data_IF_281772077487
#
_entry.id   IF_281772077487
#
_cell.length_a   1.000
_cell.length_b   1.000
_cell.length_c   1.000
_cell.angle_alpha   90.00
_cell.angle_beta   90.00
_cell.angle_gamma   90.00
#
_symmetry.space_group_name_H-M   'P 1'
#
loop_
_entity.id
_entity.type
_entity.pdbx_description
1 polymer ?
#
# COMPACT_ATOMS: atom_id res chain seq x y z
N UNK A 1 31.82 -2.10 -18.50
CA UNK A 1 30.26 -1.30 -18.29
C UNK A 1 29.15 -2.17 -18.88
N UNK A 2 28.29 -2.30 -18.25
CA UNK A 2 27.03 -3.26 -18.38
C UNK A 2 26.02 -2.35 -19.44
N UNK A 3 25.54 -2.95 -20.58
CA UNK A 3 24.63 -2.13 -21.24
C UNK A 3 23.46 -2.39 -20.90
N UNK A 4 22.45 -1.66 -20.56
CA UNK A 4 21.27 -1.93 -20.19
C UNK A 4 20.39 -2.68 -20.92
N UNK A 5 19.56 -3.61 -20.85
CA UNK A 5 18.31 -4.39 -21.68
C UNK A 5 16.90 -3.39 -22.32
N UNK A 6 16.47 -3.91 -23.23
CA UNK A 6 15.59 -3.16 -23.41
C UNK A 6 14.42 -3.21 -22.19
N UNK A 7 14.42 -4.12 -21.62
CA UNK A 7 13.38 -4.13 -20.44
C UNK A 7 13.82 -3.31 -19.04
N UNK A 8 15.03 -3.04 -19.00
CA UNK A 8 15.42 -1.79 -18.16
C UNK A 8 15.38 -0.45 -18.64
N UNK A 9 15.95 -0.49 -19.75
CA UNK A 9 15.73 0.77 -20.22
C UNK A 9 13.79 1.49 -20.75
N UNK A 10 13.23 0.18 -20.73
CA UNK A 10 11.73 0.50 -20.66
C UNK A 10 11.04 0.64 -19.25
N UNK A 11 11.63 0.07 -17.72
CA UNK A 11 11.22 0.39 -16.66
C UNK A 11 12.09 1.49 -16.18
N UNK A 12 13.08 2.07 -16.61
CA UNK A 12 13.70 3.55 -16.57
C UNK A 12 12.78 4.62 -17.36
N UNK A 13 12.30 4.32 -18.49
CA UNK A 13 11.63 5.09 -19.14
C UNK A 13 10.05 5.66 -18.74
N UNK A 14 9.11 4.47 -18.05
CA UNK A 14 8.24 4.43 -17.66
C UNK A 14 8.33 5.42 -16.04
N UNK A 15 9.32 4.73 -15.32
CA UNK A 15 9.40 5.68 -14.15
C UNK A 15 9.58 7.31 -14.02
N UNK A 16 10.49 7.62 -15.14
CA UNK A 16 11.07 8.96 -15.37
C UNK A 16 9.79 9.83 -15.82
N UNK A 17 8.70 9.34 -16.74
CA UNK A 17 7.47 9.62 -16.77
C UNK A 17 6.50 10.03 -15.51
N UNK A 18 6.71 8.56 -14.57
CA UNK A 18 5.92 8.36 -13.60
C UNK A 18 6.09 10.15 -12.98
N UNK A 19 7.58 10.18 -12.57
CA UNK A 19 7.98 11.11 -11.70
C UNK A 19 7.56 12.68 -12.27
N UNK A 20 7.85 12.65 -13.97
CA UNK A 20 7.05 13.95 -14.17
C UNK A 20 5.81 14.34 -14.36
N UNK A 21 5.09 13.23 -14.34
CA UNK A 21 3.31 13.56 -14.65
C UNK A 21 3.28 13.54 -12.99
N UNK A 22 3.69 13.20 -11.58
CA UNK A 22 3.25 13.34 -10.29
C UNK A 22 3.96 14.77 -9.58
N UNK A 23 5.17 15.16 -10.45
CA UNK A 23 5.29 17.02 -9.77
C UNK A 23 4.89 18.13 -10.44
N UNK A 24 4.83 17.46 -11.66
CA UNK A 24 3.61 18.76 -12.69
C UNK A 24 2.22 18.59 -11.91
N UNK A 25 1.61 17.60 -12.12
CA UNK A 25 0.56 17.69 -11.33
C UNK A 25 -0.62 18.36 -11.84
N UNK A 26 -0.45 18.57 -12.84
CA UNK A 26 -1.31 19.74 -14.05
C UNK A 26 -2.91 19.68 -13.52
N UNK A 27 -3.70 18.96 -13.22
CA UNK A 27 -4.90 18.28 -12.65
C UNK A 27 -5.29 18.36 -11.25
N UNK A 28 -4.03 18.34 -10.56
CA UNK A 28 -4.40 18.34 -9.25
C UNK A 28 -4.56 17.16 -8.57
N UNK A 29 -4.54 15.99 -8.91
CA UNK A 29 -5.11 14.45 -9.57
C UNK A 29 -3.57 13.83 -8.11
N UNK A 30 -2.49 13.94 -7.51
CA UNK A 30 -1.78 14.04 -6.91
C UNK A 30 -2.03 14.35 -5.58
N UNK A 31 -1.52 14.24 -4.37
CA UNK A 31 -1.54 14.55 -2.96
C UNK A 31 -0.39 14.55 -2.79
N UNK A 32 0.05 15.49 -2.02
CA UNK A 32 1.60 15.90 -0.84
C UNK A 32 1.16 16.02 0.14
N UNK A 33 1.77 14.77 1.24
CA UNK A 33 1.89 15.36 2.62
C UNK A 33 3.54 15.73 2.84
N UNK A 34 3.32 16.42 4.27
CA UNK A 34 4.52 16.76 5.00
C UNK A 34 5.19 15.56 5.33
N UNK A 35 6.61 15.59 5.71
CA UNK A 35 7.49 14.27 5.95
C UNK A 35 7.21 13.34 5.50
N UNK A 36 6.63 12.83 4.78
CA UNK A 36 6.42 12.13 3.03
C UNK A 36 7.55 12.11 2.06
N UNK A 37 7.61 10.75 1.79
CA UNK A 37 8.26 10.50 0.06
C UNK A 37 7.59 9.43 -0.59
N UNK A 38 7.74 9.94 -1.70
CA UNK A 38 7.10 9.08 -3.06
C UNK A 38 7.93 8.31 -3.43
N UNK A 39 7.59 6.59 -3.57
CA UNK A 39 8.36 5.62 -4.23
C UNK A 39 8.41 5.36 -5.89
N UNK A 40 8.40 5.66 -6.07
CA UNK A 40 8.26 4.98 -7.83
C UNK A 40 8.68 4.25 -8.22
N UNK A 41 7.30 2.73 -8.39
CA UNK A 41 7.70 1.63 -8.51
C UNK A 41 7.77 1.28 -9.89
N UNK A 42 8.43 0.47 -10.70
CA UNK A 42 8.14 0.53 -12.25
C UNK A 42 8.01 -0.81 -12.16
N UNK A 43 6.85 -1.58 -12.76
CA UNK A 43 6.62 -2.76 -13.10
C UNK A 43 6.61 -3.38 -14.37
N UNK A 44 6.95 -4.21 -15.37
CA UNK A 44 6.38 -4.73 -16.65
C UNK A 44 5.80 -6.12 -16.76
N UNK A 45 4.62 -6.66 -16.68
CA UNK A 45 4.73 -8.26 -16.26
C UNK A 45 3.07 -8.00 -17.33
N UNK A 46 3.73 -9.42 -17.89
CA UNK A 46 2.72 -9.60 -19.22
C UNK A 46 2.15 -8.64 -20.34
N UNK A 47 3.32 -7.76 -20.59
CA UNK A 47 3.71 -6.71 -21.74
C UNK A 47 2.44 -5.66 -21.05
N UNK A 48 2.30 -5.21 -20.36
CA UNK A 48 1.97 -4.31 -19.49
C UNK A 48 2.58 -3.69 -18.30
N UNK A 49 2.96 -1.84 -18.90
CA UNK A 49 3.92 -1.35 -18.14
C UNK A 49 3.19 -0.64 -17.69
N UNK A 50 3.52 -0.39 -16.41
CA UNK A 50 3.11 0.08 -14.80
C UNK A 50 4.03 0.74 -13.15
N UNK A 51 3.35 1.84 -13.01
CA UNK A 51 3.95 2.25 -12.03
C UNK A 51 3.30 2.66 -11.06
N UNK A 52 3.41 1.60 -9.71
CA UNK A 52 3.05 1.97 -8.37
C UNK A 52 3.82 3.06 -7.70
N UNK A 53 2.66 4.36 -6.63
CA UNK A 53 3.55 5.15 -6.38
C UNK A 53 2.91 5.14 -4.78
N UNK A 54 4.22 4.61 -3.99
CA UNK A 54 3.78 4.14 -2.45
C UNK A 54 4.26 5.43 -1.73
N UNK A 55 3.32 6.08 -0.79
CA UNK A 55 3.62 7.02 0.38
C UNK A 55 4.84 6.25 1.59
N UNK A 56 5.97 6.59 1.47
CA UNK A 56 6.97 6.35 2.50
C UNK A 56 6.83 7.78 3.26
N UNK A 57 6.75 7.06 5.03
CA UNK A 57 7.37 8.05 5.97
C UNK A 57 8.86 8.59 6.12
N UNK A 58 9.18 9.95 6.57
CA UNK A 58 10.52 10.30 6.56
C UNK A 58 10.33 10.08 8.36
N UNK A 59 9.24 10.36 8.96
CA UNK A 59 9.28 10.37 10.28
C UNK A 59 9.86 8.92 10.96
N UNK A 60 10.60 8.57 11.84
CA UNK A 60 10.70 7.51 12.75
C UNK A 60 9.92 6.86 13.55
N UNK A 61 9.31 5.91 13.68
CA UNK A 61 8.36 4.70 14.19
C UNK A 61 6.94 5.25 13.64
N UNK A 62 7.02 5.62 12.33
CA UNK A 62 5.90 5.69 11.57
C UNK A 62 5.71 5.32 10.34
N UNK A 63 4.42 4.68 10.24
CA UNK A 63 4.52 3.53 9.42
C UNK A 63 2.93 4.26 8.38
N UNK A 64 3.12 4.74 7.02
CA UNK A 64 1.98 5.52 5.85
C UNK A 64 1.88 4.16 5.46
N UNK A 65 0.26 4.31 5.46
CA UNK A 65 -0.73 3.39 4.07
C UNK A 65 -1.73 4.38 4.04
N UNK A 66 -1.87 4.35 2.88
CA UNK A 66 -2.21 4.86 1.55
C UNK A 66 -1.68 6.25 0.95
N UNK A 67 -2.35 6.87 0.01
CA UNK A 67 -2.10 8.05 -0.39
C UNK A 67 -1.01 6.96 -2.09
N UNK A 68 -1.76 6.34 -2.45
CA UNK A 68 -1.13 5.48 -2.98
C UNK A 68 -1.85 5.12 -4.26
N UNK A 69 -0.96 5.45 -5.77
CA UNK A 69 -1.77 5.42 -6.84
C UNK A 69 -1.21 4.56 -7.77
N UNK A 70 -1.46 4.19 -8.85
CA UNK A 70 -1.45 3.07 -10.25
C UNK A 70 -1.27 4.03 -11.39
N UNK A 71 -0.20 3.95 -12.00
CA UNK A 71 -0.30 5.14 -13.71
C UNK A 71 0.17 3.59 -14.52
N UNK A 72 -0.51 3.48 -15.55
CA UNK A 72 -0.52 2.57 -16.70
C UNK A 72 0.00 3.25 -18.36
N UNK A 73 0.52 2.05 -18.66
CA UNK A 73 1.14 3.01 -19.72
C UNK A 73 1.08 2.15 -21.21
N UNK A 74 1.68 2.89 -22.38
CA UNK A 74 1.17 2.04 -23.46
C UNK A 74 2.66 1.61 -23.79
N UNK A 75 2.95 0.81 -24.79
CA UNK A 75 3.55 0.41 -25.16
C UNK A 75 4.72 1.52 -25.93
N UNK A 76 4.17 3.13 -26.59
CA UNK A 76 5.33 3.69 -26.27
C UNK A 76 5.91 4.81 -25.10
N UNK A 77 5.60 4.57 -23.62
CA UNK A 77 5.43 4.60 -22.47
C UNK A 77 4.68 5.74 -22.58
N UNK A 78 3.15 5.91 -23.17
CA UNK A 78 2.60 7.04 -22.95
C UNK A 78 1.94 6.51 -21.80
N UNK A 79 1.47 7.66 -20.62
CA UNK A 79 0.28 7.37 -19.76
C UNK A 79 -1.07 6.81 -20.42
N UNK A 80 -2.17 6.37 -20.10
CA UNK A 80 -2.84 5.68 -20.77
C UNK A 80 -4.30 5.26 -19.04
N UNK A 81 -3.66 5.48 -18.23
CA UNK A 81 -4.39 5.83 -16.90
C UNK A 81 -3.73 6.40 -15.78
N UNK A 82 -4.49 6.60 -14.67
CA UNK A 82 -4.16 6.79 -13.75
C UNK A 82 -5.24 6.20 -12.25
N UNK A 83 -5.22 6.28 -11.13
CA UNK A 83 -6.24 5.39 -10.71
C UNK A 83 -5.15 6.01 -8.90
N UNK A 84 -6.25 5.96 -7.89
CA UNK A 84 -5.81 6.30 -6.66
C UNK A 84 -6.36 4.45 -6.21
N UNK A 85 -5.25 4.25 -5.16
CA UNK A 85 -5.90 2.89 -4.86
C UNK A 85 -6.13 3.19 -3.45
N UNK A 86 -6.12 4.39 -3.07
CA UNK A 86 -6.17 5.17 -1.76
C UNK A 86 -7.11 6.79 -1.85
N UNK A 87 -8.02 7.24 -0.53
CA UNK A 87 -8.11 8.53 -1.03
C UNK A 87 -7.64 9.38 0.11
N UNK A 88 -6.95 8.90 1.34
CA UNK A 88 -6.30 9.50 2.09
C UNK A 88 -5.19 8.63 2.70
N UNK A 89 -4.24 9.17 3.31
CA UNK A 89 -2.90 9.02 4.06
C UNK A 89 -3.21 8.32 5.60
N UNK A 90 -2.95 7.22 5.91
CA UNK A 90 -2.84 7.13 7.48
C UNK A 90 -1.55 6.63 7.96
N UNK A 91 -1.58 7.52 8.86
CA UNK A 91 0.11 6.86 9.54
C UNK A 91 -0.12 6.28 10.74
N UNK A 92 0.49 5.41 11.26
CA UNK A 92 0.27 4.03 12.40
C UNK A 92 1.45 4.27 12.80
N UNK A 93 1.61 3.95 14.24
CA UNK A 93 2.64 4.13 15.13
C UNK A 93 3.10 2.47 14.71
N UNK A 94 4.83 1.96 14.64
CA UNK A 94 5.20 0.84 14.49
C UNK A 94 5.43 -0.17 15.80
N UNK A 95 5.45 0.84 16.49
CA UNK A 95 6.11 0.53 18.71
C UNK A 95 5.27 1.28 19.27
N UNK A 96 5.05 0.85 20.41
CA UNK A 96 4.14 1.72 21.72
C UNK A 96 4.93 2.42 22.11
N UNK A 97 4.61 3.42 22.47
CA UNK A 97 5.88 4.33 23.75
C UNK A 97 5.83 3.47 25.01
N UNK A 98 4.76 2.90 25.45
CA UNK A 98 4.69 2.01 26.74
C UNK A 98 5.28 0.89 26.19
N UNK A 99 6.46 0.14 26.95
CA UNK A 99 6.53 -1.27 26.51
C UNK A 99 5.66 -2.30 27.57
N UNK A 100 4.96 -1.74 28.40
CA UNK A 100 3.51 -2.59 29.22
C UNK A 100 2.32 -2.62 27.98
N UNK A 101 2.01 -1.94 27.54
CA UNK A 101 1.31 -2.13 26.36
C UNK A 101 1.48 -1.61 25.20
N UNK A 102 2.32 -3.05 24.67
CA UNK A 102 2.42 -2.92 23.15
C UNK A 102 1.26 -3.09 21.96
N UNK A 103 1.61 -2.71 20.91
CA UNK A 103 0.64 -2.41 19.86
C UNK A 103 0.48 -3.59 19.31
N UNK A 104 -0.25 -4.53 19.44
CA UNK A 104 -0.52 -6.48 19.17
C UNK A 104 -1.10 -6.03 17.83
N UNK A 105 -1.71 -5.06 17.26
CA UNK A 105 -2.47 -5.42 15.62
C UNK A 105 -3.12 -3.92 15.23
N UNK A 106 -3.22 -3.45 13.85
CA UNK A 106 -3.47 -2.38 13.62
C UNK A 106 -4.51 -2.41 12.55
N UNK A 107 -5.46 -1.60 12.03
CA UNK A 107 -6.61 -1.76 11.21
C UNK A 107 -6.53 -0.22 10.35
N UNK A 108 -7.33 -0.90 8.99
CA UNK A 108 -7.99 0.73 8.31
C UNK A 108 -8.83 -0.32 7.36
N UNK A 109 -9.91 1.04 7.21
CA UNK A 109 -11.33 0.91 6.22
C UNK A 109 -11.14 1.13 4.81
N UNK A 110 -11.05 0.09 3.50
CA UNK A 110 -10.82 0.34 2.08
C UNK A 110 -12.85 1.02 1.61
N UNK A 111 -12.47 1.77 1.33
CA UNK A 111 -13.66 2.31 0.37
C UNK A 111 -13.60 1.57 -1.22
N UNK A 112 -11.92 2.23 -2.16
CA UNK A 112 -12.08 2.33 -2.98
C UNK A 112 -11.85 0.48 -3.85
N UNK A 113 -11.80 -0.12 -2.75
CA UNK A 113 -11.33 -1.53 -2.87
C UNK A 113 -11.88 -2.70 -2.13
N UNK A 114 -12.63 -3.48 -2.53
CA UNK A 114 -13.23 -4.83 -1.21
C UNK A 114 -12.46 -5.74 -0.53
N UNK A 115 -10.92 -5.52 -0.72
CA UNK A 115 -10.01 -5.92 -0.30
C UNK A 115 -8.61 -5.57 -0.13
N UNK A 116 -7.75 -5.85 0.62
CA UNK A 116 -6.52 -5.05 0.76
C UNK A 116 -5.73 -4.96 -0.38
N UNK A 117 -5.08 -3.93 -0.96
CA UNK A 117 -4.31 -3.88 -2.38
C UNK A 117 -2.94 -4.37 -2.14
N UNK A 118 -2.22 -4.44 -3.10
CA UNK A 118 -0.67 -4.99 -3.12
C UNK A 118 0.05 -3.78 -2.81
N UNK A 119 -0.63 -2.82 -2.62
CA UNK A 119 0.37 -1.20 -2.16
C UNK A 119 0.33 -1.61 -0.62
N UNK A 120 -0.92 -1.51 -0.35
CA UNK A 120 -0.72 -2.35 1.24
C UNK A 120 0.08 -3.69 1.74
N UNK A 121 0.03 -4.49 1.04
CA UNK A 121 1.01 -5.77 1.43
C UNK A 121 2.14 -5.44 1.40
N UNK A 122 2.57 -4.49 0.26
CA UNK A 122 4.03 -4.31 0.30
C UNK A 122 4.76 -3.38 1.36
N UNK A 123 3.60 -2.64 1.85
CA UNK A 123 4.15 -1.58 2.88
C UNK A 123 4.17 -2.57 3.79
N UNK A 124 3.38 -3.24 4.11
CA UNK A 124 3.38 -4.22 5.39
C UNK A 124 4.84 -4.89 5.19
N UNK A 125 5.10 -5.71 4.01
CA UNK A 125 6.26 -6.72 4.01
C UNK A 125 7.68 -5.87 4.64
N UNK A 126 7.36 -4.05 4.02
CA UNK A 126 8.39 -3.80 4.36
C UNK A 126 9.11 -2.84 5.78
N UNK A 127 7.94 -3.33 6.53
CA UNK A 127 8.38 -2.50 8.29
C UNK A 127 7.93 -3.98 8.74
N UNK A 128 7.84 -5.30 8.33
CA UNK A 128 7.59 -5.85 9.23
C UNK A 128 8.57 -6.13 10.38
N UNK A 129 10.32 -5.85 9.63
CA UNK A 129 11.21 -5.75 11.25
C UNK A 129 10.93 -4.66 12.02
N UNK A 130 10.34 -3.61 11.47
CA UNK A 130 10.33 -2.18 12.40
C UNK A 130 9.38 -1.94 13.49
N UNK A 131 8.16 -3.05 13.05
CA UNK A 131 6.87 -2.52 13.83
C UNK A 131 6.85 -3.90 14.77
N UNK A 132 6.12 -3.62 16.19
CA UNK A 132 5.70 -4.80 17.08
C UNK A 132 4.20 -5.25 16.88
N UNK A 133 3.41 -4.90 15.88
CA UNK A 133 2.19 -5.18 15.44
C UNK A 133 2.20 -6.48 14.74
N UNK A 134 1.66 -7.30 14.69
CA UNK A 134 1.96 -9.23 13.85
C UNK A 134 0.78 -8.82 12.87
N UNK A 135 -0.22 -8.25 13.02
CA UNK A 135 -1.74 -8.24 12.30
C UNK A 135 -1.95 -7.10 12.10
N UNK A 136 -2.51 -6.82 10.71
CA UNK A 136 -3.03 -6.00 9.65
C UNK A 136 -4.32 -6.07 9.16
N UNK A 137 -5.18 -5.56 9.81
CA UNK A 137 -6.71 -5.77 9.41
C UNK A 137 -7.28 -4.88 8.06
N UNK A 138 -7.91 -5.35 7.16
CA UNK A 138 -8.20 -4.13 6.22
C UNK A 138 -9.77 -4.40 6.03
N UNK A 139 -10.81 -3.50 6.32
CA UNK A 139 -12.03 -3.60 6.36
C UNK A 139 -12.45 -3.04 5.62
N UNK A 140 -13.72 -3.57 4.73
CA UNK A 140 -14.39 -3.24 3.41
C UNK A 140 -16.06 -3.43 3.76
N UNK A 141 -16.78 -3.25 3.04
CA UNK A 141 -18.02 -2.93 3.14
C UNK A 141 -18.25 -4.58 2.98
N UNK A 142 -17.42 -5.55 2.12
CA UNK A 142 -17.95 -6.68 1.98
C UNK A 142 -16.98 -7.79 2.57
N UNK A 143 -15.97 -7.67 2.56
CA UNK A 143 -14.67 -8.15 3.37
C UNK A 143 -13.95 -7.73 4.46
N UNK A 144 -13.21 -8.85 5.61
CA UNK A 144 -11.95 -8.33 5.79
C UNK A 144 -11.03 -8.88 5.72
N UNK A 145 -9.96 -8.12 5.26
CA UNK A 145 -8.15 -9.10 4.87
C UNK A 145 -7.74 -9.13 6.19
N UNK A 146 -7.37 -10.22 6.76
CA UNK A 146 -6.36 -10.01 7.48
C UNK A 146 -5.10 -10.85 6.97
N UNK A 147 -3.90 -9.59 7.36
CA UNK A 147 -2.35 -10.32 7.19
C UNK A 147 -1.69 -10.11 7.93
N UNK A 148 -1.00 -11.30 8.15
CA UNK A 148 -0.35 -12.11 9.11
C UNK A 148 1.23 -11.46 8.97
N UNK A 149 1.86 -10.57 9.66
CA UNK A 149 3.12 -10.09 8.86
C UNK A 149 4.11 -11.35 9.44
N UNK A 150 3.95 -11.81 10.54
CA UNK A 150 5.18 -13.26 11.07
C UNK A 150 4.92 -14.38 10.33
N UNK A 151 3.97 -14.75 9.58
CA UNK A 151 3.97 -15.56 8.67
C UNK A 151 4.04 -15.20 6.93
N UNK A 152 3.66 -13.83 6.79
CA UNK A 152 3.74 -13.42 5.37
C UNK A 152 2.29 -14.11 4.60
N UNK A 153 0.93 -14.38 5.43
CA UNK A 153 0.08 -14.91 5.00
C UNK A 153 -0.68 -13.78 4.89
N UNK A 154 -2.11 -13.89 4.25
CA UNK A 154 -3.26 -13.50 3.96
C UNK A 154 -4.80 -13.89 3.96
N UNK A 155 -5.58 -13.98 4.83
CA UNK A 155 -6.67 -14.72 4.82
C UNK A 155 -8.09 -13.45 4.41
N UNK A 156 -8.65 -14.16 3.55
CA UNK A 156 -10.19 -12.78 3.57
C UNK A 156 -11.30 -13.40 3.62
N UNK A 157 -12.41 -13.02 4.85
CA UNK A 157 -13.33 -13.33 5.37
C UNK A 157 -14.34 -12.58 4.58
N UNK A 158 -15.52 -12.96 4.55
CA UNK A 158 -16.97 -12.17 3.91
C UNK A 158 -17.23 -11.21 5.44
N UNK A 159 -17.74 -10.19 5.53
CA UNK A 159 -18.09 -9.53 6.82
C UNK A 159 -19.52 -10.35 7.43
N UNK A 160 -19.79 -11.18 6.62
CA UNK A 160 -20.80 -12.14 7.42
C UNK A 160 -20.14 -13.30 8.49
N UNK A 161 -19.18 -13.51 7.67
CA UNK A 161 -17.94 -14.69 8.21
C UNK A 161 -17.22 -13.96 9.52
N UNK A 162 -16.62 -12.69 9.71
CA UNK A 162 -16.15 -11.99 10.25
C UNK A 162 -16.96 -11.46 11.56
N UNK A 163 -17.90 -10.88 11.37
CA UNK A 163 -19.33 -10.68 12.15
C UNK A 163 -19.86 -11.99 13.02
N UNK A 164 -19.71 -13.51 12.76
CA UNK A 164 -20.07 -14.13 13.42
C UNK A 164 -18.94 -14.69 14.37
N UNK A 165 -18.00 -14.33 14.11
CA UNK A 165 -16.67 -15.25 14.90
C UNK A 165 -16.69 -14.21 16.09
N UNK A 166 -16.99 -12.64 15.26
CA UNK A 166 -16.80 -11.53 16.72
C UNK A 166 -17.79 -12.10 17.47
N UNK A 167 -18.70 -12.25 17.32
CA UNK A 167 -20.23 -12.31 18.63
C UNK A 167 -19.63 -14.16 18.74
N UNK A 168 -19.29 -14.73 18.41
CA UNK A 168 -18.95 -16.14 19.30
C UNK A 168 -17.75 -16.11 20.18
N UNK A 169 -16.74 -14.80 19.77
CA UNK A 169 -15.82 -14.28 21.29
C UNK A 169 -16.49 -13.71 22.23
N UNK A 170 -17.45 -12.28 21.89
CA UNK A 170 -18.17 -11.70 22.85
C UNK A 170 -18.86 -12.73 24.35
N UNK A 171 -19.36 -13.65 23.84
CA UNK A 171 -20.02 -14.75 24.63
C UNK A 171 -19.10 -15.65 25.29
N UNK A 172 -18.11 -15.63 25.00
CA UNK A 172 -17.22 -15.89 25.79
C UNK A 172 -16.36 -15.65 26.45
N UNK A 173 -16.32 -14.21 27.10
CA UNK A 173 -15.83 -13.66 27.70
C UNK A 173 -17.01 -12.89 28.97
#
# INVERSE_FOLDING_TARGET
NQIATQQEMDLIAIRQEAVQQVYENKEGFFTFYENTSLNFIPLIRNGKKQVFILTGSQVPNVVNIGNDYLLIYNKKHKLTKKEKLHNTLLQFKGKSDDPENPITSTHHSHILSDIINSTDICTLLLYKDFVEWKQHYVISKKYVSIFDLEKEDLVVLTRKAWDKIAKFQEKKQ
#
